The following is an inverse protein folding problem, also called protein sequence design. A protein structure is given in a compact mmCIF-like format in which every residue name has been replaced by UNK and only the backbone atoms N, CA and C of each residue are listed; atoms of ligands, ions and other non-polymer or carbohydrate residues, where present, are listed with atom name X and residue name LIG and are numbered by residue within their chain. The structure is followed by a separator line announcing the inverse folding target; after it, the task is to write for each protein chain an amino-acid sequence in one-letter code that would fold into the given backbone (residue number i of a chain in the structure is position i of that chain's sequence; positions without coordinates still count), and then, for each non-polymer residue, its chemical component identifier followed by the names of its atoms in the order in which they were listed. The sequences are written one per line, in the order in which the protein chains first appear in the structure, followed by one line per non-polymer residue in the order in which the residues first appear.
data_IF_291058849759
#
_entry.id   IF_291058849759
#
_cell.length_a   1.000
_cell.length_b   1.000
_cell.length_c   1.000
_cell.angle_alpha   90.00
_cell.angle_beta   90.00
_cell.angle_gamma   90.00
#
_symmetry.space_group_name_H-M   'P 1'
#
loop_
_entity.id
_entity.type
_entity.pdbx_description
1 polymer ?
#
# COMPACT_ATOMS: atom_id res chain seq x y z
N UNK A 1 15.82 1.44 -12.21
CA UNK A 1 14.98 1.83 -11.40
C UNK A 1 14.42 1.41 -10.52
N UNK A 2 14.29 1.46 -9.08
CA UNK A 2 13.74 1.00 -7.70
C UNK A 2 12.80 1.44 -6.95
N UNK A 3 11.52 0.42 -7.04
CA UNK A 3 10.28 1.48 -5.70
C UNK A 3 10.80 0.72 -4.58
N UNK A 4 10.33 2.02 -3.54
CA UNK A 4 9.97 1.63 -2.40
C UNK A 4 9.02 1.53 -2.10
N UNK A 5 8.23 0.56 -2.08
CA UNK A 5 6.61 -0.27 -1.42
C UNK A 5 6.33 0.26 0.04
N UNK A 6 6.18 1.41 0.64
CA UNK A 6 6.12 1.58 1.82
C UNK A 6 4.52 1.51 2.40
N UNK A 7 4.29 0.49 3.17
CA UNK A 7 2.62 0.30 3.89
C UNK A 7 2.32 1.37 5.38
N UNK A 8 1.21 2.19 5.30
CA UNK A 8 0.82 2.85 5.87
C UNK A 8 1.40 2.90 6.86
N UNK A 9 1.57 3.41 7.90
CA UNK A 9 1.38 3.25 9.80
C UNK A 9 0.05 2.68 10.05
N UNK A 10 0.09 2.06 11.83
CA UNK A 10 -1.07 1.50 11.95
C UNK A 10 -2.01 2.32 12.18
N UNK A 11 -3.41 2.18 11.60
CA UNK A 11 -4.90 2.92 11.96
C UNK A 11 -5.57 1.63 12.96
N UNK A 12 -7.35 2.00 13.08
CA UNK A 12 -7.39 1.66 14.06
C UNK A 12 -8.47 0.34 13.24
N UNK A 13 -7.91 -0.75 13.94
CA UNK A 13 -8.38 -2.23 13.23
C UNK A 13 -9.84 -2.60 14.33
N UNK A 14 -10.17 -1.61 14.62
CA UNK A 14 -11.88 -1.40 15.21
C UNK A 14 -12.73 -1.74 14.30
N UNK A 15 -12.37 -0.82 12.77
CA UNK A 15 -13.03 -0.29 11.79
C UNK A 15 -12.30 -1.11 10.45
N UNK A 16 -13.67 -0.86 9.82
CA UNK A 16 -13.52 -1.57 8.34
C UNK A 16 -12.05 -1.08 7.39
N UNK A 17 -10.98 -1.50 6.72
CA UNK A 17 -10.57 -0.56 5.89
C UNK A 17 -10.63 0.12 5.15
N UNK A 18 -10.07 -0.53 3.77
CA UNK A 18 -10.81 0.04 2.39
C UNK A 18 -10.54 1.63 2.37
N UNK A 19 -11.10 2.08 1.37
CA UNK A 19 -11.29 3.83 1.24
C UNK A 19 -11.83 4.66 2.53
N UNK A 20 -11.23 4.20 3.78
CA UNK A 20 -11.83 4.89 4.51
C UNK A 20 -11.25 5.86 5.36
N UNK A 21 -11.71 7.03 5.95
CA UNK A 21 -11.24 8.41 6.53
C UNK A 21 -10.47 8.27 7.46
N UNK A 22 -10.19 7.29 8.62
CA UNK A 22 -9.15 6.95 9.77
C UNK A 22 -7.83 7.80 9.66
N UNK A 23 -7.79 8.38 10.55
CA UNK A 23 -6.02 8.85 10.78
C UNK A 23 -5.26 7.48 11.30
N UNK A 24 -4.34 7.75 10.96
CA UNK A 24 -3.14 7.06 11.94
C UNK A 24 -3.26 6.66 13.92
N UNK A 25 -3.10 5.82 14.43
CA UNK A 25 -2.97 6.21 15.51
C UNK A 25 -2.08 6.35 16.27
N UNK A 26 -1.55 6.76 17.58
CA UNK A 26 -0.16 6.94 17.78
C UNK A 26 1.01 6.52 17.89
N UNK A 27 0.38 5.15 17.95
CA UNK A 27 1.47 4.12 17.57
C UNK A 27 1.65 3.95 16.34
N UNK A 28 0.53 3.94 15.04
CA UNK A 28 1.09 4.05 13.44
C UNK A 28 2.02 4.96 13.62
N UNK A 29 1.92 6.57 14.01
CA UNK A 29 2.60 7.62 13.67
C UNK A 29 4.48 6.92 14.40
N UNK A 30 4.42 6.60 15.53
CA UNK A 30 5.33 6.22 16.04
C UNK A 30 6.49 5.03 15.07
N UNK A 31 5.81 4.24 14.52
CA UNK A 31 5.73 3.50 13.73
C UNK A 31 6.49 4.14 12.39
N UNK A 32 6.08 5.07 11.85
CA UNK A 32 6.29 5.61 10.54
C UNK A 32 7.86 6.39 11.17
N UNK A 33 7.62 7.00 12.07
CA UNK A 33 8.76 8.25 12.41
C UNK A 33 9.81 7.41 12.80
N UNK A 34 10.01 5.94 12.96
CA UNK A 34 11.17 4.52 13.37
C UNK A 34 11.26 4.88 11.33
N UNK A 35 10.49 4.37 10.92
CA UNK A 35 10.86 4.47 9.42
C UNK A 35 11.18 4.96 8.70
N UNK A 36 11.17 6.51 9.00
CA UNK A 36 11.21 8.03 8.67
C UNK A 36 13.14 8.10 8.77
N UNK A 37 13.27 7.94 10.21
CA UNK A 37 15.02 8.08 10.63
C UNK A 37 15.69 7.12 10.08
N UNK A 38 14.92 5.74 9.70
CA UNK A 38 15.78 4.75 9.18
C UNK A 38 16.18 5.51 7.08
N UNK A 39 15.05 5.59 6.59
CA UNK A 39 15.10 6.06 5.20
C UNK A 39 16.14 7.79 4.79
N UNK A 40 15.89 8.23 5.96
CA UNK A 40 16.92 9.63 6.16
C UNK A 40 18.23 9.41 6.43
N UNK A 41 18.55 8.64 7.27
CA UNK A 41 19.66 7.98 7.87
C UNK A 41 20.80 6.86 6.25
N UNK A 42 19.76 6.57 5.37
CA UNK A 42 19.93 5.60 4.04
C UNK A 42 20.21 6.40 2.91
N UNK A 43 19.57 8.04 3.15
CA UNK A 43 19.10 8.16 1.90
C UNK A 43 20.52 8.91 0.51
N UNK A 44 21.35 8.89 1.37
CA UNK A 44 22.28 8.54 0.16
C UNK A 44 22.88 7.49 -0.30
N UNK A 45 22.32 6.49 0.50
CA UNK A 45 22.53 5.26 -0.79
C UNK A 45 21.05 4.51 -1.61
N UNK A 46 20.51 4.89 -0.33
CA UNK A 46 18.72 4.83 -1.26
C UNK A 46 18.00 5.93 -2.58
N UNK A 47 18.68 7.08 -2.30
CA UNK A 47 18.80 8.01 -3.75
C UNK A 47 17.34 8.43 -3.91
N UNK A 48 16.05 8.23 -2.97
CA UNK A 48 14.79 8.89 -3.21
C UNK A 48 14.77 9.50 -3.33
N UNK A 49 13.95 10.15 -4.72
CA UNK A 49 14.01 11.14 -5.70
C UNK A 49 12.68 11.49 -5.46
N UNK A 50 11.47 11.08 -5.26
CA UNK A 50 9.85 11.20 -4.88
C UNK A 50 9.00 10.55 -3.80
N UNK A 51 7.91 11.17 -3.65
CA UNK A 51 7.30 10.73 -2.96
C UNK A 51 5.84 10.14 -4.15
N UNK A 52 5.27 9.26 -3.78
CA UNK A 52 4.35 8.85 -4.90
C UNK A 52 2.66 8.02 -3.41
N UNK A 53 2.22 9.02 -3.02
CA UNK A 53 1.07 8.63 -1.69
C UNK A 53 -0.42 8.13 -2.56
N UNK A 54 -0.87 7.15 -1.58
CA UNK A 54 -2.43 6.92 -2.14
C UNK A 54 -2.65 8.30 -1.08
N UNK A 55 -3.99 8.93 -1.60
CA UNK A 55 -4.45 9.55 -1.36
C UNK A 55 -5.37 9.85 -0.35
N UNK A 56 -5.56 8.50 0.51
CA UNK A 56 -6.26 8.33 1.75
C UNK A 56 -5.45 8.62 3.01
N UNK A 57 -6.08 8.84 4.07
CA UNK A 57 -5.65 9.93 5.08
C UNK A 57 -4.77 9.22 5.46
N UNK A 58 -4.50 7.89 5.99
CA UNK A 58 -3.55 7.12 6.81
C UNK A 58 -2.02 7.31 5.61
N UNK A 59 -2.41 7.05 4.70
CA UNK A 59 -1.13 6.97 3.50
C UNK A 59 -0.55 8.14 3.21
N UNK A 60 -1.39 9.19 3.73
CA UNK A 60 -1.19 10.57 3.41
C UNK A 60 -0.53 11.20 4.77
N UNK A 61 -0.42 10.98 5.90
CA UNK A 61 0.02 10.99 7.31
C UNK A 61 1.26 10.25 6.84
N UNK A 62 1.58 9.20 6.49
CA UNK A 62 2.44 8.21 6.60
C UNK A 62 3.32 9.25 5.77
N UNK A 63 2.80 8.91 4.39
CA UNK A 63 4.05 10.20 3.49
C UNK A 63 4.98 11.64 3.99
N UNK A 64 3.84 11.98 4.75
CA UNK A 64 4.12 13.67 5.65
C UNK A 64 4.79 13.21 6.33
N UNK A 65 4.81 12.39 7.42
CA UNK A 65 5.88 11.89 8.55
C UNK A 65 7.45 11.76 7.84
N UNK A 66 7.05 10.65 6.91
CA UNK A 66 8.44 10.59 5.95
C UNK A 66 9.33 11.27 5.14
N UNK A 67 8.17 12.54 4.78
CA UNK A 67 9.28 13.79 3.81
C UNK A 67 9.11 14.47 4.64
N UNK A 68 8.85 14.72 6.28
CA UNK A 68 9.61 15.61 7.13
C UNK A 68 11.09 15.38 7.49
N UNK A 69 11.34 14.13 7.14
CA UNK A 69 13.14 13.83 7.07
C UNK A 69 13.49 14.04 5.53
N UNK A 70 12.52 13.36 4.58
CA UNK A 70 13.62 13.22 3.56
C UNK A 70 13.12 14.87 2.49
N UNK A 71 12.75 15.71 3.04
CA UNK A 71 12.26 17.13 2.37
C UNK A 71 11.99 16.68 0.35
N UNK A 72 11.32 15.37 0.37
CA UNK A 72 11.23 15.47 -1.23
C UNK A 72 9.85 15.85 -1.74
N UNK A 73 9.60 16.22 -3.10
CA UNK A 73 7.96 16.10 -3.43
C UNK A 73 7.47 15.07 -3.80
N UNK A 74 6.45 15.49 -2.77
CA UNK A 74 4.97 14.85 -2.92
C UNK A 74 3.86 14.75 -3.68
N UNK A 75 3.50 13.24 -4.26
CA UNK A 75 2.69 13.24 -5.07
C UNK A 75 1.33 12.61 -4.52
N UNK A 76 0.18 12.80 -4.46
CA UNK A 76 -1.03 12.32 -3.88
C UNK A 76 -1.93 11.74 -5.47
N UNK A 77 -2.28 10.21 -4.99
CA UNK A 77 -2.72 9.31 -6.45
C UNK A 77 -3.85 8.53 -5.89
N UNK A 78 -4.87 8.82 -6.17
CA UNK A 78 -6.12 7.46 -6.29
C UNK A 78 -5.26 6.31 -6.59
N UNK A 79 -4.77 6.12 -7.86
CA UNK A 79 -3.97 4.73 -8.30
C UNK A 79 -3.26 3.74 -7.12
N UNK A 80 -2.90 4.50 -5.70
CA UNK A 80 -2.24 3.49 -5.17
C UNK A 80 -3.58 3.20 -4.11
N UNK A 81 -4.76 3.62 -4.18
CA UNK A 81 -5.86 3.18 -2.91
C UNK A 81 -5.98 1.49 -2.53
N UNK A 82 -6.06 1.72 -1.73
CA UNK A 82 -6.53 0.16 -1.40
C UNK A 82 -7.68 -0.57 -1.89
N UNK A 83 -8.48 -1.95 -2.02
CA UNK A 83 -9.90 -2.32 -1.62
C UNK A 83 -10.96 -1.44 -1.51
N UNK A 84 -12.03 -1.07 -2.43
CA UNK A 84 -12.67 -0.68 -2.57
C UNK A 84 -14.11 -1.40 -1.33
N UNK A 85 -14.20 -1.16 -0.39
CA UNK A 85 -14.88 -2.53 0.42
C UNK A 85 -16.43 -1.75 0.44
N UNK A 86 -16.52 -0.33 -0.65
CA UNK A 86 -17.95 0.15 -0.67
C UNK A 86 -18.43 0.46 0.92
N UNK A 87 -19.82 0.27 0.84
CA UNK A 87 -20.82 0.88 2.27
C UNK A 87 -19.82 0.33 3.74
N UNK A 88 -18.81 -0.75 3.73
CA UNK A 88 -18.08 -1.24 4.52
C UNK A 88 -17.16 -0.23 4.99
N UNK A 89 -16.41 0.21 4.17
CA UNK A 89 -15.49 1.27 4.51
C UNK A 89 -16.06 1.96 5.65
N UNK A 90 -14.79 1.91 6.76
CA UNK A 90 -15.24 2.97 8.18
C UNK A 90 -16.17 2.30 9.20
N UNK A 91 -16.42 1.35 8.43
CA UNK A 91 -18.05 0.36 9.33
C UNK A 91 -17.15 0.10 10.75
N UNK A 92 -17.58 0.41 12.05
CA UNK A 92 -17.23 -0.65 13.13
C UNK A 92 -16.94 -2.46 12.50
N UNK A 93 -16.06 -2.99 12.88
CA UNK A 93 -15.92 -4.51 12.25
C UNK A 93 -17.51 -5.36 12.62
N UNK A 94 -18.00 -5.32 14.49
CA UNK A 94 -18.94 -5.55 15.06
C UNK A 94 -20.08 -5.40 14.39
N UNK A 95 -20.14 -4.07 13.46
CA UNK A 95 -21.39 -3.71 12.91
C UNK A 95 -21.31 -4.17 11.42
N UNK A 96 -20.09 -4.13 11.25
CA UNK A 96 -20.23 -4.29 9.90
C UNK A 96 -20.23 -6.59 9.33
N UNK A 97 -20.33 -6.94 10.74
CA UNK A 97 -20.81 -8.47 10.84
C UNK A 97 -22.18 -8.73 10.83
N UNK A 98 -22.52 -8.08 11.47
CA UNK A 98 -23.93 -8.07 11.75
C UNK A 98 -24.82 -7.49 10.66
N UNK A 99 -24.58 -6.67 10.35
CA UNK A 99 -25.57 -6.13 9.02
C UNK A 99 -24.87 -6.11 7.72
N UNK A 100 -23.93 -7.12 7.03
CA UNK A 100 -23.62 -7.53 6.58
C UNK A 100 -23.06 -9.23 6.47
N UNK A 101 -23.75 -10.44 7.12
CA UNK A 101 -23.19 -11.18 7.77
C UNK A 101 -22.27 -12.22 6.56
N UNK A 102 -21.24 -12.54 6.67
CA UNK A 102 -20.64 -13.12 5.43
C UNK A 102 -19.71 -12.48 4.15
N UNK A 103 -19.86 -11.06 4.33
CA UNK A 103 -19.09 -10.19 3.82
C UNK A 103 -17.76 -9.51 3.94
N UNK A 104 -16.61 -10.38 3.73
CA UNK A 104 -15.53 -10.22 4.19
C UNK A 104 -14.33 -10.63 3.40
N UNK A 105 -13.49 -10.09 3.05
CA UNK A 105 -12.16 -9.79 1.73
C UNK A 105 -12.10 -11.33 1.38
N UNK A 106 -11.79 -12.36 2.28
CA UNK A 106 -11.13 -14.17 2.19
C UNK A 106 -12.87 -14.20 1.96
N UNK A 107 -14.13 -14.17 1.85
CA UNK A 107 -15.18 -15.35 1.49
C UNK A 107 -15.73 -14.30 0.31
N UNK A 108 -15.48 -13.75 -0.24
CA UNK A 108 -15.79 -13.03 -1.79
C UNK A 108 -15.42 -13.86 -2.57
N UNK A 109 -16.24 -14.85 -3.20
CA UNK A 109 -15.33 -14.97 -4.70
C UNK A 109 -14.63 -14.44 -5.72
N UNK A 110 -14.11 -14.42 -6.16
CA UNK A 110 -12.88 -13.64 -7.24
C UNK A 110 -13.80 -12.27 -8.25
N UNK A 111 -15.00 -12.84 -8.51
CA UNK A 111 -16.08 -12.05 -9.38
C UNK A 111 -16.78 -11.15 -8.55
N UNK A 112 -17.18 -11.48 -7.23
CA UNK A 112 -18.01 -10.89 -5.98
C UNK A 112 -17.38 -9.60 -5.72
N UNK A 113 -18.34 -8.65 -6.03
CA UNK A 113 -18.28 -7.14 -5.08
C UNK A 113 -18.46 -6.82 -3.77
N UNK A 114 -18.33 -6.40 -2.93
CA UNK A 114 -18.38 -5.48 -1.88
C UNK A 114 -19.25 -4.74 -2.29
N UNK A 115 -21.39 -4.54 -1.58
CA UNK A 115 -21.80 -3.57 -1.62
C UNK A 115 -21.37 -2.38 -1.96
N UNK A 116 -21.88 -1.78 -3.06
CA UNK A 116 -20.68 0.13 -3.39
C UNK A 116 -19.29 -0.34 -4.19
N UNK A 117 -18.74 -1.76 -4.03
CA UNK A 117 -17.58 -1.38 -3.87
C UNK A 117 -16.65 -2.33 -4.94
N UNK A 118 -15.44 -2.97 -4.95
CA UNK A 118 -14.79 -3.72 -5.53
C UNK A 118 -15.11 -5.18 -5.66
N UNK A 119 -15.00 -5.87 -6.51
CA UNK A 119 -14.49 -7.78 -6.48
C UNK A 119 -12.93 -7.29 -6.10
N UNK A 120 -12.45 -8.48 -5.98
CA UNK A 120 -11.06 -8.76 -5.76
C UNK A 120 -10.43 -8.86 -7.18
N UNK A 121 -10.75 -9.81 -7.95
CA UNK A 121 -10.41 -9.44 -9.42
C UNK A 121 -10.18 -7.82 -10.02
N UNK A 122 -11.38 -7.02 -9.67
CA UNK A 122 -11.53 -6.04 -10.05
C UNK A 122 -10.29 -4.60 -9.47
N UNK A 123 -9.96 -5.21 -8.00
CA UNK A 123 -9.28 -4.74 -7.38
C UNK A 123 -7.05 -4.90 -8.12
N UNK A 124 -7.32 -6.59 -8.24
CA UNK A 124 -6.11 -7.07 -8.92
C UNK A 124 -5.95 -6.34 -9.95
N UNK A 125 -6.67 -6.36 -11.17
CA UNK A 125 -6.38 -5.77 -12.19
C UNK A 125 -6.15 -4.20 -12.56
N UNK A 126 -7.36 -3.30 -11.61
CA UNK A 126 -6.75 -1.64 -11.23
C UNK A 126 -5.19 -1.66 -10.66
N UNK A 127 -4.66 -2.32 -9.99
CA UNK A 127 -3.69 -2.28 -9.11
C UNK A 127 -2.32 -2.24 -10.24
N UNK A 128 -2.42 -4.03 -10.97
CA UNK A 128 -1.56 -4.15 -12.09
C UNK A 128 -1.83 -2.79 -13.11
N UNK A 129 -2.80 -2.37 -13.81
CA UNK A 129 -3.05 -1.56 -14.25
C UNK A 129 -2.14 -0.02 -13.88
N UNK A 130 -2.28 0.37 -12.69
CA UNK A 130 -2.16 1.69 -11.74
C UNK A 130 -0.40 1.74 -11.99
N UNK A 131 0.08 0.32 -11.41
CA UNK A 131 1.39 -0.02 -11.13
C UNK A 131 2.44 0.64 -12.36
N UNK A 132 1.74 0.09 -13.63
CA UNK A 132 2.67 -0.01 -14.50
C UNK A 132 2.53 1.74 -15.50
N UNK A 133 1.40 2.01 -15.19
CA UNK A 133 1.20 3.81 -15.22
C UNK A 133 1.99 4.66 -14.70
N UNK A 134 1.60 4.21 -13.15
CA UNK A 134 3.14 5.39 -12.40
C UNK A 134 4.71 4.84 -12.50
N UNK A 135 5.00 3.77 -12.80
CA UNK A 135 6.50 3.24 -13.58
C UNK A 135 6.52 4.19 -14.76
N UNK A 136 5.63 4.30 -15.80
CA UNK A 136 5.50 4.93 -16.98
C UNK A 136 5.91 6.30 -16.66
N UNK A 137 5.04 6.93 -15.75
CA UNK A 137 5.01 8.30 -15.13
C UNK A 137 6.33 8.92 -14.16
N UNK A 138 7.05 7.72 -13.68
CA UNK A 138 8.24 8.20 -12.99
C UNK A 138 9.82 7.65 -13.72
N UNK A 139 9.46 7.42 -14.97
CA UNK A 139 10.92 6.39 -15.50
C UNK A 139 11.58 7.47 -15.37
N UNK A 140 12.00 8.54 -15.11
CA UNK A 140 13.08 9.22 -15.23
C UNK A 140 13.73 9.68 -13.98
N UNK A 141 13.03 8.93 -12.96
CA UNK A 141 13.51 8.97 -11.62
C UNK A 141 14.11 7.73 -11.48
N UNK A 142 15.38 7.25 -10.90
CA UNK A 142 16.35 6.62 -10.36
C UNK A 142 15.70 5.39 -9.22
N UNK A 143 14.99 6.31 -7.73
CA UNK A 143 14.15 5.66 -7.49
C UNK A 143 13.11 6.62 -6.61
N UNK A 144 11.57 5.84 -6.57
CA UNK A 144 10.50 6.55 -6.37
C UNK A 144 9.53 5.91 -4.80
N UNK A 145 9.50 6.31 -3.98
CA UNK A 145 8.74 5.71 -3.16
C UNK A 145 7.12 5.86 -3.17
N UNK A 146 6.21 4.50 -3.10
CA UNK A 146 4.86 4.46 -3.20
C UNK A 146 4.29 4.13 -1.77
N UNK A 147 3.98 5.06 -1.10
CA UNK A 147 2.82 4.99 0.23
C UNK A 147 1.57 4.70 -0.19
N UNK A 148 1.72 2.92 0.45
CA UNK A 148 0.36 2.46 -0.22
C UNK A 148 -0.09 1.38 0.79
N UNK A 149 -0.61 0.47 0.60
CA UNK A 149 -1.62 -0.49 1.58
C UNK A 149 -1.07 -1.66 0.98
N UNK A 150 -1.19 -2.61 2.06
CA UNK A 150 -1.13 -4.03 2.14
C UNK A 150 -1.82 -5.17 1.18
N UNK A 151 -2.74 -4.80 0.37
CA UNK A 151 -3.50 -5.32 -0.16
C UNK A 151 -2.30 -5.07 -1.74
N UNK A 152 -2.57 -4.04 -2.05
CA UNK A 152 -1.59 -3.38 -3.23
C UNK A 152 -0.25 -3.97 -2.96
N UNK A 153 0.69 -3.69 -2.08
CA UNK A 153 1.50 -4.56 -2.46
C UNK A 153 1.89 -5.84 -2.56
N UNK A 154 0.89 -6.55 -1.97
CA UNK A 154 0.42 -8.18 -1.84
C UNK A 154 0.42 -8.15 -3.75
N UNK A 155 -0.35 -7.78 -4.35
CA UNK A 155 -0.99 -7.55 -5.93
C UNK A 155 0.31 -7.20 -6.70
N UNK A 156 0.65 -6.34 -6.39
CA UNK A 156 2.44 -5.87 -6.98
C UNK A 156 3.52 -6.60 -6.70
N UNK A 157 3.42 -7.07 -6.24
CA UNK A 157 5.11 -8.21 -5.36
C UNK A 157 4.23 -9.92 -6.57
N UNK A 158 3.07 -9.99 -6.06
CA UNK A 158 2.58 -11.06 -6.77
C UNK A 158 2.33 -11.23 -8.52
N UNK A 159 1.91 -10.14 -8.77
CA UNK A 159 2.48 -10.02 -10.11
C UNK A 159 3.98 -9.81 -10.83
N UNK A 160 5.12 -9.26 -10.15
CA UNK A 160 6.58 -9.48 -10.61
C UNK A 160 6.87 -10.84 -10.61
N UNK A 161 6.57 -11.61 -10.04
CA UNK A 161 6.84 -12.71 -9.04
C UNK A 161 6.39 -13.62 -10.07
N UNK A 162 5.36 -13.66 -10.68
CA UNK A 162 4.70 -14.46 -11.38
C UNK A 162 3.47 -15.49 -10.51
N UNK A 163 3.71 -15.12 -9.25
CA UNK A 163 2.75 -15.82 -8.44
C UNK A 163 1.23 -15.48 -8.85
N UNK A 164 0.30 -16.85 -8.42
CA UNK A 164 -0.96 -16.46 -8.50
C UNK A 164 -1.66 -15.84 -7.06
N UNK A 165 -2.15 -14.94 -7.78
CA UNK A 165 -2.86 -13.92 -6.61
C UNK A 165 -4.41 -14.01 -6.59
N UNK A 166 -4.75 -14.23 -5.28
CA UNK A 166 -5.92 -14.36 -5.24
C UNK A 166 -6.28 -13.90 -3.64
N UNK A 167 -7.66 -13.13 -3.40
CA UNK A 167 -8.24 -12.94 -2.27
C UNK A 167 -7.80 -13.77 -0.67
N UNK A 168 -7.73 -14.76 -1.04
CA UNK A 168 -7.88 -16.23 -0.05
C UNK A 168 -6.19 -16.38 0.47
N UNK A 169 -5.30 -16.32 -0.63
CA UNK A 169 -3.70 -16.22 -0.73
C UNK A 169 -3.10 -15.67 -0.08
N UNK A 170 -2.27 -15.07 0.52
CA UNK A 170 -1.05 -13.99 0.98
C UNK A 170 0.16 -14.57 0.52
N UNK A 171 0.57 -14.08 -0.37
CA UNK A 171 1.97 -14.43 -1.11
C UNK A 171 3.09 -13.28 -0.18
N UNK A 172 2.89 -12.11 -0.37
CA UNK A 172 3.57 -11.70 0.50
C UNK A 172 2.76 -10.94 1.87
N UNK A 173 4.27 -10.84 2.77
CA UNK A 173 3.61 -10.15 4.24
C UNK A 173 4.16 -8.73 3.75
N UNK A 174 3.28 -7.27 4.11
CA UNK A 174 3.46 -6.15 4.71
C UNK A 174 3.11 -5.84 5.62
N UNK A 175 3.59 -5.55 6.73
CA UNK A 175 3.37 -5.21 8.11
C UNK A 175 3.32 -3.84 8.16
N UNK A 176 2.72 -2.81 9.10
CA UNK A 176 2.61 -1.45 9.24
C UNK A 176 3.86 -0.97 9.09
N UNK A 177 4.21 0.04 8.70
CA UNK A 177 5.04 1.02 8.12
C UNK A 177 6.58 -0.17 7.71
N UNK A 178 6.02 -1.67 7.03
CA UNK A 178 6.86 -2.09 6.10
C UNK A 178 7.37 -1.22 4.88
N UNK A 179 8.51 -1.63 4.75
CA UNK A 179 9.47 -1.07 3.36
C UNK A 179 9.24 -2.65 2.66
N UNK A 180 8.99 -2.43 1.53
CA UNK A 180 9.42 -3.44 0.23
C UNK A 180 9.99 -3.19 -0.90
N UNK A 181 11.43 -3.30 -1.43
CA UNK A 181 12.08 -2.98 -2.79
C UNK A 181 11.67 -3.61 -3.56
N UNK A 182 11.21 -3.64 -4.83
CA UNK A 182 11.69 -3.73 -6.04
C UNK A 182 12.91 -2.92 -7.01
N UNK A 183 13.36 -3.88 -7.69
CA UNK A 183 14.25 -3.26 -8.35
C UNK A 183 13.47 -3.83 -10.09
N UNK A 184 14.14 -2.73 -11.02
CA UNK A 184 13.28 -2.67 -12.06
C UNK A 184 14.26 -2.06 -13.41
N UNK A 185 14.93 -3.52 -13.81
CA UNK A 185 15.52 -3.19 -14.94
C UNK A 185 15.46 -3.07 -16.05
N UNK A 186 15.71 -3.03 -17.54
CA UNK A 186 15.53 -3.33 -18.84
C UNK A 186 14.61 -4.59 -19.03
N UNK A 187 15.54 -5.77 -18.46
CA UNK A 187 15.08 -7.05 -18.83
C UNK A 187 14.19 -7.84 -17.75
N UNK A 188 14.39 -7.46 -16.48
CA UNK A 188 13.83 -7.89 -15.43
C UNK A 188 12.80 -6.88 -14.24
N UNK A 189 12.40 -7.69 -13.79
CA UNK A 189 11.22 -6.87 -12.43
C UNK A 189 11.22 -7.72 -11.05
N UNK A 190 12.32 -7.74 -10.08
CA UNK A 190 12.15 -8.44 -8.87
C UNK A 190 12.59 -7.63 -7.77
N UNK A 191 11.61 -8.45 -6.72
CA UNK A 191 11.36 -8.24 -5.50
C UNK A 191 12.88 -8.41 -4.52
N UNK A 192 13.70 -7.26 -4.00
CA UNK A 192 14.62 -7.53 -3.90
C UNK A 192 14.64 -7.82 -1.87
N UNK A 193 13.86 -7.00 -1.54
CA UNK A 193 13.45 -6.79 -0.12
C UNK A 193 11.91 -6.77 0.17
N UNK A 194 11.66 -7.85 1.30
CA UNK A 194 10.23 -7.76 1.31
C UNK A 194 9.98 -7.45 3.00
N UNK A 195 8.71 -6.45 3.60
CA UNK A 195 8.18 -6.85 5.15
C UNK A 195 9.58 -6.20 6.12
N UNK A 196 10.47 -5.22 5.48
CA UNK A 196 11.45 -4.65 6.14
C UNK A 196 10.83 -3.99 7.49
N UNK A 197 11.53 -3.84 8.55
CA UNK A 197 10.57 -2.87 9.65
C UNK A 197 12.00 -2.47 10.41
N UNK A 198 12.35 -1.16 10.12
CA UNK A 198 12.91 -0.24 10.92
C UNK A 198 12.87 -0.31 12.25
N UNK A 199 14.35 -0.87 13.22
CA UNK A 199 13.63 -1.00 15.07
C UNK A 199 14.04 0.29 15.21
#
# INVERSE_FOLDING_TARGET
MKIFLIRHGEDDERYKGGWNRLPLINRGKKQVSKLANYLAKRQKDFKIEKIVSSDILRTRQTAKIINNKLHLPIEFTRKLREMNNGVLAGMRVKDAIKQYPGVYFRALKMDERYPGGESPIEFKERVIKSFNELLEENRDHETVAFVTHNGVINVICSHITGKVWTNKVRNFKADYASLTIINITEDSKEVELTNFKAR
#
